data_IF_909092715169
#
_entry.id   IF_909092715169
#
_cell.length_a   1.000
_cell.length_b   1.000
_cell.length_c   1.000
_cell.angle_alpha   90.00
_cell.angle_beta   90.00
_cell.angle_gamma   90.00
#
_symmetry.space_group_name_H-M   'P 1'
#
loop_
_entity.id
_entity.type
_entity.pdbx_description
1 polymer ?
#
# COMPACT_ATOMS: atom_id res chain seq x y z
N UNK A 1 -18.15 -6.39 14.88
CA UNK A 1 -17.45 -5.11 14.57
C UNK A 1 -18.50 -4.17 14.17
N UNK A 2 -18.53 -2.93 15.05
CA UNK A 2 -19.33 -1.75 15.46
C UNK A 2 -18.47 -0.91 13.39
N UNK A 3 -19.68 -0.12 13.32
CA UNK A 3 -19.74 0.71 12.06
C UNK A 3 -18.53 1.55 11.68
N UNK A 4 -17.48 1.90 12.93
CA UNK A 4 -16.70 2.60 12.48
C UNK A 4 -15.04 0.65 11.84
N UNK A 5 -15.55 -0.04 12.23
CA UNK A 5 -14.50 -0.78 11.98
C UNK A 5 -14.87 -1.58 10.58
N UNK A 6 -16.27 -1.52 10.61
CA UNK A 6 -16.80 -1.77 9.26
C UNK A 6 -16.09 -0.65 8.06
N UNK A 7 -16.43 0.46 8.30
CA UNK A 7 -15.83 1.59 7.52
C UNK A 7 -14.24 0.83 6.90
N UNK A 8 -13.49 1.00 8.44
CA UNK A 8 -12.41 0.49 7.74
C UNK A 8 -11.88 -0.44 7.06
N UNK A 9 -12.86 -1.62 7.28
CA UNK A 9 -12.82 -2.66 6.19
C UNK A 9 -13.21 -2.65 5.02
N UNK A 10 -13.72 -1.52 4.95
CA UNK A 10 -14.25 -1.02 3.44
C UNK A 10 -13.03 -0.26 2.67
N UNK A 11 -12.94 0.38 3.55
CA UNK A 11 -11.70 1.47 2.92
C UNK A 11 -10.49 0.69 2.61
N UNK A 12 -10.27 -0.65 3.01
CA UNK A 12 -8.92 -0.98 3.08
C UNK A 12 -9.01 -2.51 2.18
N UNK A 13 -10.37 -2.39 1.86
CA UNK A 13 -10.53 -3.52 0.77
C UNK A 13 -10.09 -2.93 -0.63
N UNK A 14 -9.45 -4.35 -1.28
CA UNK A 14 -9.18 -3.94 -2.98
C UNK A 14 -10.68 -4.04 -3.45
N UNK A 15 -11.19 -2.75 -4.06
CA UNK A 15 -12.44 -3.24 -5.01
C UNK A 15 -12.63 -3.75 -6.45
N UNK A 16 -11.01 -4.01 -6.84
CA UNK A 16 -11.18 -4.35 -8.19
C UNK A 16 -11.28 -5.70 -8.53
N UNK A 17 -11.44 -5.93 -9.61
CA UNK A 17 -12.55 -7.75 -9.72
C UNK A 17 -11.18 -7.99 -10.77
N UNK A 18 -11.48 -8.65 -11.16
CA UNK A 18 -10.43 -10.05 -12.44
C UNK A 18 -10.36 -9.58 -13.01
N UNK A 19 -11.75 -9.04 -13.87
CA UNK A 19 -12.85 -8.50 -15.04
C UNK A 19 -12.36 -7.36 -15.42
N UNK A 20 -11.68 -6.30 -14.65
CA UNK A 20 -11.30 -5.22 -14.62
C UNK A 20 -10.21 -4.87 -15.48
N UNK A 21 -9.43 -6.41 -15.63
CA UNK A 21 -8.35 -6.43 -16.82
C UNK A 21 -6.76 -6.72 -15.98
N UNK A 22 -5.87 -5.85 -16.68
CA UNK A 22 -5.13 -6.59 -16.32
C UNK A 22 -3.80 -5.88 -14.56
N UNK A 23 -3.09 -6.71 -13.76
CA UNK A 23 -2.87 -6.10 -12.69
C UNK A 23 -2.50 -5.12 -12.61
N UNK A 24 -1.91 -3.83 -13.36
CA UNK A 24 -1.30 -2.53 -13.42
C UNK A 24 -2.58 -1.22 -12.92
N UNK A 25 -4.08 -1.88 -13.92
CA UNK A 25 -5.36 -1.14 -14.53
C UNK A 25 -5.78 -1.68 -12.35
N UNK A 26 -6.04 -3.24 -12.77
CA UNK A 26 -6.69 -3.31 -11.27
C UNK A 26 -5.93 -2.46 -9.62
N UNK A 27 -4.63 -2.47 -9.71
CA UNK A 27 -4.37 -1.66 -8.58
C UNK A 27 -3.81 -0.19 -9.30
N UNK A 28 -4.14 0.28 -10.28
CA UNK A 28 -4.81 1.72 -10.00
C UNK A 28 -6.00 2.38 -9.93
N UNK A 29 -7.09 0.67 -9.87
CA UNK A 29 -8.85 1.33 -9.29
C UNK A 29 -8.50 0.93 -7.85
N UNK A 30 -7.73 0.05 -7.24
CA UNK A 30 -7.43 0.07 -5.74
C UNK A 30 -6.94 1.49 -5.24
N UNK A 31 -5.54 1.88 -6.29
CA UNK A 31 -5.40 3.29 -5.17
C UNK A 31 -5.96 4.36 -5.11
N UNK A 32 -7.04 4.23 -6.26
CA UNK A 32 -8.38 5.17 -6.37
C UNK A 32 -9.01 5.32 -4.94
N UNK A 33 -9.48 4.04 -4.71
CA UNK A 33 -10.74 3.23 -3.68
C UNK A 33 -9.91 4.30 -2.39
N UNK A 34 -8.51 3.90 -2.23
CA UNK A 34 -7.48 4.01 -1.17
C UNK A 34 -7.13 5.42 -1.02
N UNK A 35 -7.05 6.01 -2.11
CA UNK A 35 -7.17 7.78 -2.21
C UNK A 35 -8.69 8.50 -1.47
N UNK A 36 -9.57 7.77 -1.44
CA UNK A 36 -11.01 8.60 -0.81
C UNK A 36 -11.13 7.72 0.39
N UNK A 37 -10.15 6.67 1.39
CA UNK A 37 -10.23 6.27 2.54
C UNK A 37 -9.94 7.40 3.32
N UNK A 38 -10.46 7.14 4.85
CA UNK A 38 -10.03 8.44 5.76
C UNK A 38 -8.73 8.26 6.15
N UNK A 39 -8.32 9.39 6.94
CA UNK A 39 -6.79 9.44 7.48
C UNK A 39 -6.31 8.06 8.09
N UNK A 40 -7.30 7.87 9.06
CA UNK A 40 -7.13 6.55 10.17
C UNK A 40 -7.08 5.08 9.18
N UNK A 41 -7.81 4.81 7.96
CA UNK A 41 -7.53 3.83 7.45
C UNK A 41 -5.81 4.03 6.44
N UNK A 42 -6.19 5.16 5.92
CA UNK A 42 -4.57 5.43 5.24
C UNK A 42 -3.37 5.05 6.30
N UNK A 43 -3.51 5.67 7.55
CA UNK A 43 -2.54 5.11 8.53
C UNK A 43 -2.74 3.47 9.09
N UNK A 44 -3.37 2.76 8.56
CA UNK A 44 -3.36 1.22 9.12
C UNK A 44 -2.71 0.83 8.07
N UNK A 45 -3.13 1.44 6.26
CA UNK A 45 -2.73 1.29 5.39
C UNK A 45 -1.03 1.03 5.41
N UNK A 46 -0.65 2.19 6.21
CA UNK A 46 0.98 2.43 6.30
C UNK A 46 1.51 1.64 7.14
N UNK A 47 0.97 0.65 8.18
CA UNK A 47 1.46 0.17 9.03
C UNK A 47 1.26 -1.15 8.66
N UNK A 48 0.71 -1.59 7.91
CA UNK A 48 0.47 -2.95 6.67
C UNK A 48 1.95 -3.14 5.80
N UNK A 49 2.11 -2.08 5.50
CA UNK A 49 3.28 -1.73 4.32
C UNK A 49 5.04 -2.55 4.96
N UNK A 50 4.61 -1.61 6.21
CA UNK A 50 5.84 -1.50 7.25
C UNK A 50 5.99 -2.87 7.74
N UNK A 51 5.44 -3.32 8.07
CA UNK A 51 4.97 -5.27 9.05
C UNK A 51 5.19 -5.97 7.65
N UNK A 52 4.70 -5.70 6.44
CA UNK A 52 4.84 -6.85 5.70
C UNK A 52 6.31 -6.35 4.68
N UNK A 53 6.44 -5.49 5.01
CA UNK A 53 7.64 -5.27 3.52
C UNK A 53 9.00 -6.29 4.00
N UNK A 54 9.40 -6.08 5.25
CA UNK A 54 10.61 -7.18 5.54
C UNK A 54 10.11 -8.38 5.69
N UNK A 55 9.19 -9.25 5.47
CA UNK A 55 8.93 -10.38 5.16
C UNK A 55 8.93 -10.78 3.90
N UNK A 56 8.27 -9.64 2.85
CA UNK A 56 8.12 -10.00 1.40
C UNK A 56 9.50 -10.04 1.02
N UNK A 57 10.28 -9.35 1.23
CA UNK A 57 11.71 -9.13 0.97
C UNK A 57 12.63 -9.78 1.48
N UNK A 58 12.31 -10.59 2.22
CA UNK A 58 13.36 -11.93 2.98
C UNK A 58 12.91 -13.42 1.89
N UNK A 59 11.69 -13.38 1.86
CA UNK A 59 10.98 -14.77 1.81
C UNK A 59 10.73 -14.77 0.19
N UNK A 60 10.34 -13.43 -0.36
CA UNK A 60 9.71 -13.94 -2.11
C UNK A 60 10.47 -12.35 -2.41
N UNK A 61 12.25 -12.30 -3.10
CA UNK A 61 12.08 -11.51 -4.11
C UNK A 61 12.21 -11.74 -4.87
N UNK A 62 11.11 -12.02 -5.68
CA UNK A 62 10.66 -12.01 -6.81
C UNK A 62 9.50 -11.12 -6.93
N UNK A 63 8.79 -11.44 -6.20
CA UNK A 63 7.47 -10.37 -5.58
C UNK A 63 7.77 -9.01 -4.96
N UNK A 64 8.60 -8.95 -4.36
CA UNK A 64 9.33 -7.87 -3.47
C UNK A 64 9.46 -6.71 -4.69
N UNK A 65 10.12 -7.22 -5.44
CA UNK A 65 10.11 -5.88 -6.60
C UNK A 65 8.47 -5.65 -7.03
N UNK A 66 8.11 -6.04 -7.43
CA UNK A 66 6.34 -5.92 -7.85
C UNK A 66 5.80 -5.14 -6.41
N UNK A 67 5.50 -5.99 -5.81
CA UNK A 67 5.20 -5.07 -4.32
C UNK A 67 5.98 -3.62 -4.11
N UNK A 68 7.39 -3.39 -3.99
CA UNK A 68 7.92 -2.43 -3.82
C UNK A 68 7.38 -0.78 -4.90
N UNK A 69 7.43 -1.63 -5.74
CA UNK A 69 6.66 -0.53 -7.25
C UNK A 69 4.92 -0.16 -6.88
N UNK A 70 4.75 -1.13 -6.43
CA UNK A 70 2.90 -1.00 -6.26
C UNK A 70 2.75 -0.14 -4.53
N UNK A 71 3.38 0.12 -3.90
CA UNK A 71 3.35 0.59 -2.60
C UNK A 71 4.14 1.91 -2.73
N UNK A 72 5.42 1.95 -3.37
CA UNK A 72 5.50 3.24 -4.21
C UNK A 72 4.42 4.41 -4.75
N UNK A 73 3.57 3.65 -5.58
CA UNK A 73 2.61 4.30 -6.45
C UNK A 73 0.99 4.62 -5.17
N UNK A 74 0.87 3.48 -4.29
CA UNK A 74 0.17 4.17 -3.22
C UNK A 74 0.95 5.05 -2.21
N UNK A 75 1.96 5.03 -1.61
CA UNK A 75 2.26 5.98 -0.73
C UNK A 75 1.58 7.32 -1.40
N UNK A 76 1.98 7.69 -2.61
CA UNK A 76 1.11 9.11 -2.82
C UNK A 76 -0.20 9.36 -2.16
N UNK A 77 -1.16 8.44 -1.94
CA UNK A 77 -2.71 8.54 -1.93
C UNK A 77 -2.51 8.15 -0.58
N UNK A 78 -1.72 8.02 0.36
CA UNK A 78 -1.64 7.78 1.80
C UNK A 78 -1.17 8.75 2.83
N UNK A 79 -1.15 10.16 1.76
CA UNK A 79 -0.55 11.38 2.39
C UNK A 79 -0.96 11.74 3.73
N UNK A 80 -2.48 11.96 4.07
CA UNK A 80 -3.26 12.10 5.22
C UNK A 80 -3.23 11.31 6.13
N UNK A 81 -2.25 9.75 5.91
CA UNK A 81 -2.33 9.04 7.46
C UNK A 81 -1.19 9.53 8.37
N UNK A 82 -0.88 8.74 9.36
CA UNK A 82 0.21 9.20 10.27
C UNK A 82 1.43 9.61 9.75
N UNK A 83 2.26 10.94 9.82
CA UNK A 83 3.31 11.29 8.85
C UNK A 83 4.64 10.51 9.72
N UNK A 84 4.73 10.01 10.31
CA UNK A 84 5.63 9.66 11.14
C UNK A 84 5.69 7.92 10.87
N UNK A 85 4.75 7.27 10.46
CA UNK A 85 4.59 6.08 9.47
C UNK A 85 4.73 6.58 8.00
N UNK A 86 4.01 7.29 7.22
CA UNK A 86 4.60 7.82 5.88
C UNK A 86 6.04 8.07 5.83
N UNK A 87 6.19 8.40 6.42
CA UNK A 87 8.04 8.82 6.28
C UNK A 87 8.98 7.59 6.77
N UNK A 88 7.91 6.42 7.31
CA UNK A 88 8.93 5.45 7.56
C UNK A 88 9.05 4.25 6.59
N UNK A 89 8.03 4.39 5.78
CA UNK A 89 7.12 3.20 4.71
C UNK A 89 7.81 3.77 3.72
N UNK A 90 8.10 5.49 3.14
CA UNK A 90 8.37 5.79 2.35
C UNK A 90 10.08 5.54 2.44
N UNK A 91 10.97 5.67 3.25
CA UNK A 91 12.21 5.11 3.57
C UNK A 91 12.34 4.14 3.02
N UNK A 92 11.71 2.95 3.58
CA UNK A 92 11.58 1.58 3.27
C UNK A 92 11.59 1.22 1.58
N UNK A 93 10.67 1.93 0.96
CA UNK A 93 10.07 1.66 -0.02
C UNK A 93 11.29 2.20 -1.45
N UNK A 94 11.49 3.20 -0.90
CA UNK A 94 12.80 3.78 -1.87
C UNK A 94 14.27 3.32 -1.71
N UNK A 95 14.34 3.32 0.06
CA UNK A 95 15.69 2.41 -0.21
C UNK A 95 15.96 1.39 -0.71
N UNK A 96 14.94 0.86 -0.54
CA UNK A 96 15.00 -0.72 -1.44
C UNK A 96 14.84 -0.59 -2.97
N UNK A 97 14.28 0.24 -3.50
CA UNK A 97 14.21 0.43 -4.93
C UNK A 97 15.57 1.33 -5.64
N UNK A 98 15.98 2.39 -4.65
CA UNK A 98 17.57 3.03 -4.62
C UNK A 98 18.56 1.75 -5.10
N UNK A 99 18.31 0.57 -4.02
CA UNK A 99 18.97 -0.44 -4.18
C UNK A 99 19.55 -1.43 -5.74
N UNK A 100 18.45 -1.28 -5.75
CA UNK A 100 18.15 -2.19 -7.14
C UNK A 100 18.74 -1.56 -8.34
N UNK A 101 19.24 -0.05 -8.49
CA UNK A 101 19.31 0.83 -9.33
C UNK A 101 21.36 0.70 -9.63
N UNK A 102 21.70 0.02 -8.77
CA UNK A 102 23.15 0.13 -8.59
C UNK A 102 23.63 -1.41 -8.61
#
# INVERSE_FOLDING_TARGET
FGPVVAEYVENLTDVSRPTDGNRRVRKAIDQQHTARARPEAKTIKLADIIANSGSIIAHDPGFAQVYMREQHALLRVLAEGDPTLHARAKRIVDGYLAGEEG
#
